data_IF_598426675099
#
_entry.id   IF_598426675099
#
_cell.length_a   1.000
_cell.length_b   1.000
_cell.length_c   1.000
_cell.angle_alpha   90.00
_cell.angle_beta   90.00
_cell.angle_gamma   90.00
#
_symmetry.space_group_name_H-M   'P 1'
#
loop_
_entity.id
_entity.type
_entity.pdbx_description
1 polymer ?
#
# COMPACT_ATOMS: atom_id res chain seq x y z
N UNK A 1 23.05 31.30 32.60
CA UNK A 1 23.07 31.28 31.27
C UNK A 1 22.55 29.95 30.51
N UNK A 2 21.62 29.63 29.87
CA UNK A 2 20.99 28.16 29.56
C UNK A 2 21.74 28.07 28.09
N UNK A 3 22.03 27.07 27.23
CA UNK A 3 22.59 26.42 26.09
C UNK A 3 21.51 24.94 26.05
N UNK A 4 20.62 24.88 26.19
CA UNK A 4 19.76 23.53 25.54
C UNK A 4 20.04 23.19 24.37
N UNK A 5 21.33 21.84 24.06
CA UNK A 5 21.27 21.13 22.95
C UNK A 5 20.33 20.84 21.87
N UNK A 6 19.61 20.99 21.60
CA UNK A 6 18.16 20.25 20.84
C UNK A 6 18.88 19.40 20.43
N UNK A 7 18.37 17.75 20.71
CA UNK A 7 18.43 16.63 19.77
C UNK A 7 17.74 16.85 18.74
N UNK A 8 18.16 16.33 17.43
CA UNK A 8 17.43 16.30 16.16
C UNK A 8 17.24 15.14 15.92
N UNK A 9 15.42 15.21 16.62
CA UNK A 9 15.02 13.18 16.31
C UNK A 9 14.98 12.95 15.06
N UNK A 10 16.23 12.39 14.47
CA UNK A 10 16.21 11.48 13.57
C UNK A 10 15.28 10.81 13.21
N UNK A 11 13.95 11.28 12.74
CA UNK A 11 13.05 9.92 12.21
C UNK A 11 13.79 9.52 11.00
N UNK A 12 13.53 7.45 11.47
CA UNK A 12 13.86 6.75 10.35
C UNK A 12 12.45 6.71 9.59
N UNK A 13 12.52 7.04 8.77
CA UNK A 13 11.17 6.44 7.72
C UNK A 13 11.69 4.85 7.61
N UNK A 14 10.81 3.87 8.39
CA UNK A 14 10.76 2.67 7.84
C UNK A 14 9.60 2.31 6.80
N UNK A 15 10.07 1.66 5.50
CA UNK A 15 9.53 0.31 4.75
C UNK A 15 9.42 -0.84 5.85
N UNK A 16 8.09 -1.48 4.77
CA UNK A 16 7.92 -2.94 5.40
C UNK A 16 6.98 -2.99 4.47
N UNK A 17 7.73 -3.97 3.57
CA UNK A 17 6.91 -5.41 2.73
C UNK A 17 6.33 -5.81 3.78
N UNK A 18 4.67 -6.39 2.91
CA UNK A 18 3.81 -7.00 3.64
C UNK A 18 3.92 -8.11 2.17
N UNK A 19 3.21 -9.23 3.16
CA UNK A 19 2.47 -10.39 2.34
C UNK A 19 0.67 -9.83 1.71
N UNK A 20 0.55 -10.68 1.11
CA UNK A 20 -0.87 -10.22 0.62
C UNK A 20 -2.03 -10.53 2.15
N UNK A 21 -1.84 -11.77 2.88
CA UNK A 21 -2.59 -11.84 3.73
C UNK A 21 -2.51 -11.16 5.07
N UNK A 22 -1.09 -10.12 5.30
CA UNK A 22 -1.07 -9.70 6.19
C UNK A 22 -1.81 -7.94 5.79
N UNK A 23 -1.72 -7.65 3.78
CA UNK A 23 -2.42 -6.27 3.52
C UNK A 23 -4.10 -6.61 3.91
N UNK A 24 -4.84 -8.27 3.25
CA UNK A 24 -5.63 -8.31 3.55
C UNK A 24 -5.94 -8.07 4.74
N UNK A 25 -5.70 -8.57 6.23
CA UNK A 25 -5.58 -8.13 7.53
C UNK A 25 -6.25 -6.64 7.63
N UNK A 26 -5.37 -6.02 7.24
CA UNK A 26 -5.60 -4.41 7.14
C UNK A 26 -7.07 -4.25 6.81
N UNK A 27 -7.71 -4.91 6.09
CA UNK A 27 -9.53 -4.71 6.23
C UNK A 27 -9.98 -4.91 6.77
N UNK A 28 -9.94 -5.73 7.89
CA UNK A 28 -10.70 -6.66 8.98
C UNK A 28 -11.74 -7.09 8.49
N UNK A 29 -13.42 -6.36 8.54
CA UNK A 29 -14.36 -7.04 8.42
C UNK A 29 -14.86 -6.21 7.06
N UNK A 30 -14.09 -5.50 6.85
CA UNK A 30 -15.02 -4.21 5.43
C UNK A 30 -15.48 -5.20 4.04
N UNK A 31 -16.18 -4.96 3.96
CA UNK A 31 -16.70 -5.57 2.43
C UNK A 31 -15.69 -4.86 1.22
N UNK A 32 -14.94 -5.70 0.40
CA UNK A 32 -14.00 -5.57 -0.66
C UNK A 32 -15.15 -5.34 -1.92
N UNK A 33 -14.55 -3.95 -2.48
CA UNK A 33 -15.31 -3.85 -4.15
C UNK A 33 -14.84 -4.67 -4.79
N UNK A 34 -15.42 -5.43 -5.89
CA UNK A 34 -14.64 -6.01 -7.06
C UNK A 34 -13.78 -5.14 -7.73
N UNK A 35 -12.31 -5.33 -7.89
CA UNK A 35 -12.06 -6.76 -7.81
C UNK A 35 -11.11 -7.26 -6.58
N UNK A 36 -11.56 -6.39 -5.61
CA UNK A 36 -10.75 -7.01 -3.68
C UNK A 36 -8.96 -6.91 -4.13
N UNK A 37 -8.40 -7.37 -3.68
CA UNK A 37 -6.74 -6.92 -2.88
C UNK A 37 -5.86 -7.70 -4.68
N UNK A 38 -6.13 -6.87 -5.63
CA UNK A 38 -5.10 -7.52 -6.76
C UNK A 38 -4.08 -5.96 -7.09
N UNK A 39 -2.97 -6.61 -7.98
CA UNK A 39 -1.93 -5.82 -8.50
C UNK A 39 -2.05 -4.36 -8.84
N UNK A 40 -2.11 -3.22 -8.48
CA UNK A 40 -2.28 -2.18 -8.00
C UNK A 40 -2.58 -1.64 -9.69
N UNK A 41 -2.04 -2.36 -10.72
CA UNK A 41 -2.08 -1.48 -11.99
C UNK A 41 -3.64 -2.13 -12.55
N UNK A 42 -4.09 -3.74 -12.08
CA UNK A 42 -5.18 -4.02 -12.44
C UNK A 42 -6.61 -3.58 -11.76
N UNK A 43 -6.48 -2.52 -10.52
CA UNK A 43 -7.00 -2.03 -9.55
C UNK A 43 -8.45 -1.31 -10.63
N UNK A 44 -7.47 -0.37 -10.97
CA UNK A 44 -8.41 0.62 -11.89
C UNK A 44 -7.51 0.57 -13.32
N UNK A 45 -7.79 -0.01 -14.44
CA UNK A 45 -6.89 -0.20 -16.28
C UNK A 45 -7.27 1.33 -16.31
N UNK A 46 -6.90 2.16 -17.19
CA UNK A 46 -6.98 2.78 -18.35
C UNK A 46 -7.49 2.05 -19.22
N UNK A 47 -7.62 1.47 -19.38
CA UNK A 47 -7.79 0.44 -20.47
C UNK A 47 -7.18 -0.95 -20.52
N UNK A 48 -8.12 -1.87 -21.65
CA UNK A 48 -7.19 -3.02 -21.82
C UNK A 48 -5.11 -2.75 -21.62
N UNK A 49 -5.05 -3.66 -21.10
CA UNK A 49 -3.37 -4.39 -20.90
C UNK A 49 -2.59 -4.18 -22.27
N UNK A 50 -2.12 -3.07 -22.96
CA UNK A 50 -1.27 -3.17 -23.90
C UNK A 50 0.25 -4.25 -24.21
N UNK A 51 0.51 -3.83 -23.10
CA UNK A 51 2.34 -4.15 -22.54
C UNK A 51 2.13 -4.90 -21.18
N UNK A 52 3.22 -6.05 -21.26
CA UNK A 52 3.48 -6.57 -19.82
C UNK A 52 3.40 -5.67 -18.55
N UNK A 53 3.44 -6.03 -17.19
CA UNK A 53 4.28 -5.48 -16.17
C UNK A 53 5.59 -5.21 -16.02
N UNK A 54 5.81 -4.20 -15.49
CA UNK A 54 7.12 -4.13 -14.89
C UNK A 54 7.48 -4.50 -14.23
N UNK A 55 8.44 -4.54 -13.44
CA UNK A 55 9.14 -5.79 -12.40
C UNK A 55 8.33 -5.12 -11.10
N UNK A 56 8.51 -3.47 -10.99
CA UNK A 56 7.93 -2.67 -9.73
C UNK A 56 6.34 -2.88 -10.01
N UNK A 57 5.95 -2.69 -11.12
CA UNK A 57 4.47 -2.88 -10.91
C UNK A 57 3.57 -4.38 -10.58
N UNK A 58 4.56 -5.12 -10.14
CA UNK A 58 4.54 -5.98 -9.27
C UNK A 58 4.50 -6.63 -8.09
N UNK A 59 5.32 -5.16 -7.25
CA UNK A 59 5.79 -4.68 -6.00
C UNK A 59 4.45 -4.41 -5.26
N UNK A 60 3.61 -4.46 -6.26
CA UNK A 60 2.26 -2.95 -4.69
C UNK A 60 1.11 -3.97 -5.61
N UNK A 61 0.26 -3.87 -4.17
CA UNK A 61 -1.00 -4.61 -4.24
C UNK A 61 -2.10 -3.16 -4.27
N UNK A 62 -3.14 -3.28 -4.90
CA UNK A 62 -4.17 -1.92 -4.25
C UNK A 62 -5.68 -2.76 -3.89
N UNK A 63 -6.30 -2.70 -3.26
CA UNK A 63 -7.90 -2.74 -2.92
C UNK A 63 -8.30 -1.57 -2.05
N UNK A 64 -9.86 -2.03 -2.35
CA UNK A 64 -10.67 -0.89 -1.87
C UNK A 64 -11.73 -1.76 -0.88
N UNK A 65 -12.36 -1.13 0.19
CA UNK A 65 -13.24 -1.95 0.88
C UNK A 65 -14.27 -0.80 1.24
N UNK A 66 -15.49 -0.82 1.53
CA UNK A 66 -16.55 -0.09 1.85
C UNK A 66 -17.36 -0.47 3.47
N UNK A 67 -16.74 0.80 3.95
CA UNK A 67 -17.44 1.02 5.52
C UNK A 67 -19.01 1.02 5.56
N UNK A 68 -19.59 -0.18 6.61
CA UNK A 68 -20.99 -0.24 5.99
C UNK A 68 -21.98 1.20 7.11
#
# INVERSE_FOLDING_TARGET
MRRRRGSARRRRSSTYFRTRGEIEAMFHDLVFVSPGLTLLPDWWPDGPRVRPLEDVQQLILGGLARKP
#
